data_IF_643205298105
#
_entry.id   IF_643205298105
#
_cell.length_a   1.000
_cell.length_b   1.000
_cell.length_c   1.000
_cell.angle_alpha   90.00
_cell.angle_beta   90.00
_cell.angle_gamma   90.00
#
_symmetry.space_group_name_H-M   'P 1'
#
loop_
_entity.id
_entity.type
_entity.pdbx_description
1 polymer ?
#
# COMPACT_ATOMS: atom_id res chain seq x y z
N UNK A 1 20.96 10.58 -11.52
CA UNK A 1 20.30 10.14 -10.85
C UNK A 1 20.41 9.49 -9.82
N UNK A 2 20.30 9.82 -8.23
CA UNK A 2 20.82 9.08 -7.14
C UNK A 2 19.36 8.16 -6.81
N UNK A 3 18.35 8.63 -6.25
CA UNK A 3 17.32 7.99 -6.24
C UNK A 3 15.86 7.93 -6.50
N UNK A 4 14.56 7.14 -6.91
CA UNK A 4 14.15 7.31 -7.40
C UNK A 4 12.80 6.67 -6.09
N UNK A 5 11.64 7.14 -6.31
CA UNK A 5 10.57 7.30 -4.93
C UNK A 5 9.66 7.12 -5.44
N UNK A 6 8.74 5.86 -5.53
CA UNK A 6 7.62 5.13 -6.41
C UNK A 6 6.72 5.31 -4.84
N UNK A 7 5.69 6.58 -5.08
CA UNK A 7 4.88 6.42 -4.02
C UNK A 7 3.61 6.42 -4.53
N UNK A 8 2.47 5.58 -4.03
CA UNK A 8 1.26 5.53 -4.69
C UNK A 8 0.28 5.29 -3.63
N UNK A 9 -0.57 6.68 -3.67
CA UNK A 9 -1.66 6.84 -3.23
C UNK A 9 -2.88 5.88 -3.21
N UNK A 10 -2.90 5.73 -4.67
CA UNK A 10 -4.17 5.25 -5.12
C UNK A 10 -3.38 3.84 -6.54
N UNK A 11 -3.70 2.87 -5.43
CA UNK A 11 -3.07 1.85 -6.31
C UNK A 11 -4.52 1.06 -6.47
N UNK A 12 -4.52 -0.06 -7.34
CA UNK A 12 -5.20 -1.33 -7.71
C UNK A 12 -4.80 -2.51 -8.18
N UNK A 13 -3.50 -2.88 -8.80
CA UNK A 13 -2.52 -3.43 -8.85
C UNK A 13 -1.37 -3.50 -8.22
N UNK A 14 -0.15 -3.89 -8.61
CA UNK A 14 1.15 -3.75 -7.83
C UNK A 14 2.00 -3.94 -9.21
N UNK A 15 2.32 -2.55 -9.31
CA UNK A 15 3.20 -2.00 -10.45
C UNK A 15 4.47 -3.05 -10.46
N UNK A 16 5.08 -3.38 -11.40
CA UNK A 16 6.17 -4.66 -11.63
C UNK A 16 7.38 -3.94 -11.71
N UNK A 17 7.27 -3.53 -10.56
CA UNK A 17 9.25 -2.53 -10.43
C UNK A 17 10.62 -3.42 -10.57
N UNK A 18 10.35 -5.24 -10.70
CA UNK A 18 11.45 -5.85 -11.51
C UNK A 18 11.61 -5.11 -13.24
N UNK A 19 10.60 -4.57 -13.59
CA UNK A 19 10.84 -4.45 -15.02
C UNK A 19 11.65 -2.77 -14.63
N UNK A 20 12.25 -2.23 -13.91
CA UNK A 20 12.35 -1.25 -14.10
C UNK A 20 14.02 -0.87 -14.33
N UNK A 21 14.32 -0.61 -15.41
CA UNK A 21 16.26 -0.65 -15.41
C UNK A 21 16.87 0.27 -14.62
N UNK A 22 17.38 0.28 -13.53
CA UNK A 22 17.91 0.79 -12.29
C UNK A 22 19.33 0.86 -13.14
N UNK A 23 19.99 2.70 -12.81
CA UNK A 23 21.79 2.21 -12.77
C UNK A 23 21.97 1.80 -11.66
N UNK A 24 23.51 1.27 -11.79
CA UNK A 24 23.49 0.81 -10.79
C UNK A 24 23.79 1.31 -8.88
N UNK A 25 24.21 2.56 -9.28
CA UNK A 25 24.36 3.42 -7.75
C UNK A 25 22.84 3.85 -7.60
N UNK A 26 21.88 3.39 -8.46
CA UNK A 26 20.25 4.04 -7.86
C UNK A 26 19.61 3.51 -6.38
N UNK A 27 18.97 4.50 -6.02
CA UNK A 27 18.44 3.95 -5.22
C UNK A 27 16.71 4.17 -5.25
N UNK A 28 16.30 2.42 -5.34
CA UNK A 28 14.95 2.50 -5.62
C UNK A 28 14.07 2.60 -4.28
N UNK A 29 13.17 3.50 -3.94
CA UNK A 29 12.41 3.31 -2.92
C UNK A 29 10.96 3.46 -3.37
N UNK A 30 10.37 1.86 -2.60
CA UNK A 30 8.48 1.61 -2.68
C UNK A 30 7.94 2.18 -1.57
N UNK A 31 7.47 2.75 -1.67
CA UNK A 31 6.06 3.26 -0.32
C UNK A 31 4.73 2.07 -0.64
N UNK A 32 4.86 1.11 -0.32
CA UNK A 32 3.87 -0.03 0.02
C UNK A 32 2.78 0.57 0.75
N UNK A 33 2.71 1.45 1.53
CA UNK A 33 1.79 2.18 2.64
C UNK A 33 0.23 1.28 2.51
N UNK A 34 -0.28 1.48 1.23
CA UNK A 34 -1.08 0.80 0.83
C UNK A 34 -1.90 -0.81 0.46
N UNK A 35 -0.80 -1.29 0.45
CA UNK A 35 -0.88 -2.55 0.37
C UNK A 35 0.19 -3.65 0.94
N UNK A 36 0.25 -2.98 2.08
CA UNK A 36 1.75 -3.74 3.14
C UNK A 36 1.12 -4.92 3.71
N UNK A 37 -0.56 -4.67 4.17
CA UNK A 37 -0.90 -6.17 4.63
C UNK A 37 -1.56 -7.49 3.94
N UNK A 38 -1.57 -6.48 2.01
CA UNK A 38 -1.36 -7.87 1.07
C UNK A 38 0.21 -8.29 1.13
N UNK A 39 0.67 -7.67 1.28
CA UNK A 39 2.54 -8.04 0.71
C UNK A 39 2.92 -9.35 1.96
N UNK A 40 2.37 -8.66 3.47
CA UNK A 40 2.92 -9.59 4.41
C UNK A 40 1.97 -11.02 4.75
N UNK A 41 0.99 -10.87 3.85
CA UNK A 41 0.39 -12.21 3.87
C UNK A 41 0.28 -12.78 2.63
N UNK A 42 1.17 -12.61 1.76
CA UNK A 42 1.23 -13.18 0.44
C UNK A 42 0.43 -13.21 -0.37
N UNK A 43 -0.86 -12.02 -0.18
CA UNK A 43 -2.20 -11.87 -1.25
C UNK A 43 -1.52 -11.42 -2.28
N UNK A 44 -0.49 -10.41 -2.45
CA UNK A 44 0.46 -9.77 -3.15
C UNK A 44 2.42 -10.33 -3.15
N UNK A 45 2.61 -10.63 -4.29
CA UNK A 45 4.01 -10.51 -4.10
C UNK A 45 4.92 -9.71 -3.09
N UNK A 46 5.65 -10.13 -2.73
CA UNK A 46 6.86 -9.53 -2.08
C UNK A 46 8.29 -8.67 -2.72
N UNK A 47 7.69 -7.55 -2.95
CA UNK A 47 8.88 -7.10 -4.19
C UNK A 47 10.15 -6.95 -3.57
N UNK A 48 10.38 -7.18 -1.73
CA UNK A 48 12.23 -7.39 -1.51
C UNK A 48 12.62 -8.46 -2.13
N UNK A 49 12.11 -9.90 -3.03
CA UNK A 49 12.44 -10.93 -3.55
C UNK A 49 12.82 -10.60 -4.81
N UNK A 50 12.21 -9.92 -5.28
CA UNK A 50 12.52 -9.11 -6.73
C UNK A 50 14.18 -8.91 -7.00
N UNK A 51 14.37 -8.08 -6.10
CA UNK A 51 15.90 -7.08 -5.96
C UNK A 51 16.67 -8.18 -5.04
N UNK A 52 17.98 -8.32 -5.43
CA UNK A 52 19.37 -9.07 -4.81
C UNK A 52 19.64 -7.87 -3.60
N UNK A 53 20.67 -8.51 -2.58
CA UNK A 53 21.70 -8.05 -1.99
C UNK A 53 21.92 -6.86 -1.93
N UNK A 54 22.79 -6.83 -3.32
CA UNK A 54 23.37 -6.12 -4.26
C UNK A 54 22.96 -4.50 -4.28
N UNK A 55 21.36 -4.73 -4.31
CA UNK A 55 20.69 -3.61 -5.46
C UNK A 55 19.84 -2.90 -3.96
N UNK A 56 20.08 -1.33 -4.55
CA UNK A 56 19.69 -0.80 -3.07
C UNK A 56 17.92 -0.10 -3.49
N UNK A 57 17.53 -1.54 -2.71
CA UNK A 57 15.98 -1.12 -2.85
C UNK A 57 15.71 -1.29 -1.41
N UNK A 58 14.63 -0.37 -1.20
CA UNK A 58 14.07 0.30 0.46
C UNK A 58 12.12 -0.36 -0.17
N UNK A 59 11.54 -1.21 0.94
CA UNK A 59 10.23 -1.27 0.95
C UNK A 59 9.98 -0.23 2.04
N UNK A 60 9.09 0.65 2.42
CA UNK A 60 8.53 1.31 3.36
C UNK A 60 6.92 1.51 2.93
N UNK A 61 6.33 1.42 4.36
CA UNK A 61 5.22 1.68 4.34
C UNK A 61 4.21 1.81 5.75
N UNK A 62 3.26 1.98 5.66
CA UNK A 62 2.65 2.69 7.35
C UNK A 62 1.79 1.06 7.80
N UNK A 63 1.58 0.81 8.69
CA UNK A 63 1.56 -0.31 9.74
C UNK A 63 -0.20 -0.40 10.01
N UNK A 64 -1.11 0.94 9.65
CA UNK A 64 -2.53 1.00 10.33
C UNK A 64 -3.64 1.08 8.94
N UNK A 65 -2.95 0.48 7.87
CA UNK A 65 -3.70 0.80 6.63
C UNK A 65 -4.31 -0.71 6.91
N UNK A 66 -4.07 -1.27 5.30
CA UNK A 66 -4.21 -2.73 4.79
C UNK A 66 -3.59 -3.90 5.85
N UNK A 67 -2.59 -3.86 6.07
CA UNK A 67 -1.45 -4.28 7.42
C UNK A 67 -2.33 -3.56 8.80
N UNK A 68 -3.60 -4.07 9.61
CA UNK A 68 -4.52 -3.45 10.49
C UNK A 68 -3.27 -3.38 11.76
N UNK A 69 -2.23 -2.33 11.91
CA UNK A 69 -1.15 -2.64 13.18
C UNK A 69 -1.67 -0.90 13.51
N UNK A 70 -0.83 -0.57 14.44
CA UNK A 70 -0.43 0.34 15.33
C UNK A 70 -0.48 1.15 14.17
N UNK A 71 -0.31 2.34 14.48
CA UNK A 71 0.19 3.85 13.76
C UNK A 71 1.51 3.91 13.75
N UNK A 72 1.94 2.82 13.08
CA UNK A 72 3.87 3.45 12.85
C UNK A 72 4.27 3.33 11.14
N UNK A 73 5.31 3.07 11.50
CA UNK A 73 6.06 2.84 9.75
C UNK A 73 6.71 1.69 10.12
N UNK A 74 7.30 1.07 9.02
CA UNK A 74 8.11 0.01 8.58
C UNK A 74 8.98 0.41 7.31
N UNK A 75 10.39 0.15 7.47
CA UNK A 75 11.34 0.36 6.54
C UNK A 75 12.56 -0.66 6.41
N UNK A 76 12.47 -1.86 5.30
CA UNK A 76 12.94 -3.17 4.80
C UNK A 76 13.78 -3.09 3.81
N UNK A 77 15.30 -3.54 4.02
CA UNK A 77 15.49 -3.68 2.71
C UNK A 77 16.23 -5.14 2.93
N UNK A 78 17.07 -5.75 1.41
CA UNK A 78 18.10 -6.54 1.62
C UNK A 78 19.22 -6.28 1.62
N UNK A 79 19.50 -5.26 1.01
CA UNK A 79 20.99 -4.88 1.18
C UNK A 79 21.75 -4.33 2.70
N UNK A 80 22.61 -4.71 2.98
CA UNK A 80 22.96 -4.98 4.62
C UNK A 80 23.87 -3.48 4.68
N UNK A 81 24.15 -2.69 3.62
CA UNK A 81 24.68 -1.27 3.53
C UNK A 81 23.79 -0.55 4.07
N UNK A 82 22.57 -0.76 3.55
CA UNK A 82 21.55 0.26 3.98
C UNK A 82 20.69 -0.10 5.21
N UNK A 83 20.92 -1.41 5.51
CA UNK A 83 20.79 -1.31 6.83
C UNK A 83 21.10 -1.00 7.82
N UNK A 84 22.57 -1.59 7.38
CA UNK A 84 23.73 -0.28 8.82
C UNK A 84 23.57 0.67 8.93
N UNK A 85 22.94 2.01 7.79
CA UNK A 85 22.67 3.14 7.52
C UNK A 85 21.44 3.51 8.40
N UNK A 86 20.55 2.71 7.96
CA UNK A 86 18.83 3.09 9.18
C UNK A 86 19.13 2.52 10.71
N UNK A 87 20.10 1.76 10.77
CA UNK A 87 20.23 1.75 12.23
C UNK A 87 20.92 2.64 12.89
N UNK A 88 21.76 2.87 12.41
CA UNK A 88 23.03 3.83 13.04
C UNK A 88 22.21 5.47 12.81
N UNK A 89 21.13 6.10 11.47
CA UNK A 89 20.82 7.24 11.50
C UNK A 89 19.10 7.27 12.02
N UNK A 90 18.36 6.09 12.28
CA UNK A 90 17.38 6.25 12.86
C UNK A 90 17.63 6.76 14.27
N UNK A 91 18.16 5.69 15.22
CA UNK A 91 18.05 6.06 16.32
C UNK A 91 19.64 6.09 16.98
N UNK A 92 20.77 7.67 17.36
CA UNK A 92 19.37 8.39 17.58
C UNK A 92 18.65 9.74 17.43
N UNK A 93 19.64 9.70 15.84
CA UNK A 93 19.48 10.99 15.32
C UNK A 93 18.06 11.64 14.77
N UNK A 94 17.33 10.33 14.25
CA UNK A 94 15.49 10.83 13.97
C UNK A 94 14.78 10.20 15.28
N UNK A 95 14.65 8.96 15.67
CA UNK A 95 14.28 8.48 16.68
C UNK A 95 15.34 8.47 18.19
N UNK A 96 14.61 9.27 19.52
CA UNK A 96 15.66 9.07 20.53
C UNK A 96 14.78 8.37 21.38
N UNK A 97 13.60 7.96 21.55
CA UNK A 97 13.09 7.14 21.83
C UNK A 97 12.20 5.66 21.68
N UNK A 98 12.62 4.68 21.69
CA UNK A 98 11.51 3.79 21.04
C UNK A 98 10.36 3.72 21.54
N UNK A 99 8.75 3.89 20.89
CA UNK A 99 7.36 3.39 21.55
C UNK A 99 7.16 2.11 21.28
N UNK A 100 7.30 1.19 22.80
CA UNK A 100 7.68 0.35 23.08
C UNK A 100 6.25 -0.33 22.96
N UNK A 101 5.09 0.20 23.18
CA UNK A 101 3.23 -0.39 23.35
C UNK A 101 3.34 -0.04 21.65
N UNK A 102 3.65 0.48 20.66
CA UNK A 102 3.57 0.14 19.38
C UNK A 102 4.38 -0.96 18.70
N UNK A 103 5.67 -1.48 19.32
CA UNK A 103 6.52 -2.49 18.81
C UNK A 103 5.79 -3.94 19.23
N UNK A 104 5.62 -3.72 20.33
CA UNK A 104 4.37 -4.82 20.51
C UNK A 104 3.35 -5.38 20.31
N UNK A 105 2.81 -3.98 19.89
CA UNK A 105 1.24 -4.36 19.17
C UNK A 105 1.22 -4.40 17.71
N UNK A 106 2.56 -4.12 17.07
CA UNK A 106 2.72 -4.25 15.50
C UNK A 106 2.98 -6.40 15.67
N UNK A 107 3.94 -6.45 16.77
CA UNK A 107 4.00 -7.78 16.91
C UNK A 107 2.78 -8.92 17.37
N UNK A 108 2.73 -8.66 17.73
CA UNK A 108 0.75 -9.02 18.38
C UNK A 108 -0.13 -8.94 16.80
N UNK A 109 -0.04 -8.20 15.88
CA UNK A 109 -1.01 -7.89 15.16
C UNK A 109 -0.09 -8.95 14.04
N UNK A 110 1.39 -9.21 13.58
CA UNK A 110 2.29 -9.98 12.73
C UNK A 110 1.46 -11.52 13.19
N UNK A 111 1.74 -11.70 14.68
CA UNK A 111 1.33 -13.37 14.93
C UNK A 111 -0.23 -13.62 14.44
N UNK A 112 -0.95 -12.66 14.51
CA UNK A 112 -2.27 -12.80 13.77
C UNK A 112 -2.26 -13.12 12.53
N UNK A 113 -1.65 -12.18 11.74
CA UNK A 113 -1.64 -12.61 10.47
C UNK A 113 -1.21 -13.52 9.86
N UNK A 114 -0.24 -13.99 10.46
CA UNK A 114 0.42 -15.22 10.26
C UNK A 114 -0.44 -16.60 10.28
N UNK A 115 -1.59 -16.43 11.38
CA UNK A 115 -2.89 -17.24 11.39
C UNK A 115 -3.89 -17.09 10.68
N UNK A 116 -4.55 -16.16 10.27
CA UNK A 116 -5.75 -15.39 9.92
C UNK A 116 -5.05 -14.62 8.80
N UNK A 117 -4.11 -14.10 8.06
CA UNK A 117 -3.83 -12.90 7.21
C UNK A 117 -4.38 -13.50 6.01
N UNK A 118 -3.98 -14.58 5.64
CA UNK A 118 -4.80 -14.65 3.92
C UNK A 118 -5.89 -14.36 4.46
N UNK A 119 -7.13 -15.27 5.09
CA UNK A 119 -8.32 -15.10 4.88
C UNK A 119 -8.77 -13.91 5.29
N UNK A 120 -7.87 -12.74 5.65
CA UNK A 120 -8.46 -11.39 6.37
C UNK A 120 -8.30 -10.79 4.90
N UNK A 121 -6.78 -10.65 4.00
CA UNK A 121 -6.85 -10.15 2.83
C UNK A 121 -7.72 -10.61 1.87
N UNK A 122 -7.81 -12.23 1.72
CA UNK A 122 -8.89 -12.14 0.69
C UNK A 122 -10.32 -11.76 1.03
N UNK A 123 -10.52 -11.57 2.07
CA UNK A 123 -12.08 -11.03 2.25
C UNK A 123 -11.76 -9.30 1.84
N UNK A 124 -10.69 -8.65 2.36
CA UNK A 124 -10.95 -7.04 2.06
C UNK A 124 -10.70 -7.56 0.42
N UNK A 125 -9.96 -7.71 0.00
CA UNK A 125 -9.90 -7.68 -2.00
C UNK A 125 -11.41 -8.52 -2.49
N UNK A 126 -12.10 -8.98 -1.79
CA UNK A 126 -13.44 -9.61 -2.00
C UNK A 126 -14.74 -8.95 -2.00
N UNK A 127 -14.32 -8.05 -0.85
CA UNK A 127 -15.29 -6.97 -0.40
C UNK A 127 -15.02 -5.74 -1.21
N UNK A 128 -13.95 -5.35 -2.17
CA UNK A 128 -13.50 -4.76 -2.78
C UNK A 128 -14.38 -4.91 -4.13
N UNK A 129 -14.16 -5.78 -4.11
CA UNK A 129 -14.69 -6.45 -5.50
C UNK A 129 -15.88 -6.54 -6.08
N UNK A 130 -16.81 -7.08 -5.01
CA UNK A 130 -18.03 -6.84 -4.88
C UNK A 130 -18.96 -6.06 -4.12
N UNK A 131 -18.43 -4.86 -4.00
CA UNK A 131 -18.97 -3.61 -3.86
C UNK A 131 -18.96 -3.38 -5.03
N UNK A 132 -17.25 -3.46 -6.15
CA UNK A 132 -17.28 -2.39 -7.65
C UNK A 132 -18.12 -3.29 -8.50
N UNK A 133 -18.84 -4.47 -7.91
CA UNK A 133 -19.64 -5.16 -9.02
C UNK A 133 -21.13 -4.33 -8.48
N UNK A 134 -21.62 -4.26 -7.22
CA UNK A 134 -22.79 -3.46 -7.17
C UNK A 134 -22.83 -2.15 -7.70
N UNK A 135 -21.61 -1.31 -7.36
CA UNK A 135 -21.78 -0.12 -8.29
C UNK A 135 -22.26 0.15 -9.73
N UNK A 136 -21.54 -1.07 -10.20
CA UNK A 136 -21.83 -1.37 -12.15
C UNK A 136 -22.96 -1.77 -12.49
N UNK A 137 -24.12 -2.39 -11.82
CA UNK A 137 -25.56 -2.88 -11.68
C UNK A 137 -25.94 -1.36 -11.28
N UNK A 138 -25.94 -0.27 -10.68
CA UNK A 138 -26.04 1.08 -10.51
C UNK A 138 -25.84 1.65 -11.64
N UNK A 139 -24.89 1.44 -12.80
CA UNK A 139 -24.41 2.29 -13.86
C UNK A 139 -23.24 3.29 -13.07
N UNK A 140 -22.19 2.97 -12.29
CA UNK A 140 -21.43 3.76 -11.86
C UNK A 140 -20.15 3.22 -12.59
N UNK A 141 -19.18 3.86 -13.53
CA UNK A 141 -18.01 3.83 -14.05
C UNK A 141 -17.58 3.03 -13.17
N UNK A 142 -17.11 2.28 -13.35
CA UNK A 142 -15.28 1.68 -12.18
C UNK A 142 -14.31 1.52 -13.02
N UNK A 143 -13.20 1.81 -12.56
CA UNK A 143 -12.01 1.51 -13.16
C UNK A 143 -11.13 0.40 -12.40
N UNK A 144 -11.13 -0.54 -13.65
CA UNK A 144 -10.87 -2.10 -13.48
C UNK A 144 -9.23 -2.49 -14.38
N UNK A 145 -9.27 -3.51 -13.92
CA UNK A 145 -7.88 -4.01 -14.16
C UNK A 145 -8.49 -5.50 -14.26
N UNK A 146 -8.44 -6.12 -15.59
CA UNK A 146 -9.30 -7.35 -15.95
C UNK A 146 -8.15 -8.83 -15.53
N UNK A 147 -9.04 -9.82 -15.36
CA UNK A 147 -10.40 -10.27 -14.83
C UNK A 147 -11.06 -9.29 -13.74
N UNK A 148 -10.60 -8.81 -12.78
CA UNK A 148 -11.01 -8.23 -11.92
C UNK A 148 -11.14 -7.01 -11.56
N UNK A 149 -11.73 -6.15 -10.78
CA UNK A 149 -12.36 -4.90 -10.70
C UNK A 149 -10.72 -4.17 -10.10
N UNK A 150 -10.45 -4.80 -9.27
CA UNK A 150 -9.27 -4.33 -8.07
C UNK A 150 -8.40 -5.78 -7.54
N UNK A 151 -7.43 -5.48 -7.49
CA UNK A 151 -6.43 -6.56 -6.85
C UNK A 151 -6.00 -5.77 -5.12
N UNK A 152 -6.76 -4.71 -4.93
CA UNK A 152 -6.05 -4.18 -3.65
C UNK A 152 -7.87 -4.31 -2.59
N UNK A 153 -7.79 -3.18 -1.83
CA UNK A 153 -8.64 -2.51 -1.24
C UNK A 153 -9.51 -1.22 -1.76
N UNK A 154 -8.71 -0.67 -2.67
CA UNK A 154 -9.41 0.60 -3.20
C UNK A 154 -10.53 0.43 -4.26
N UNK A 155 -11.53 1.15 -4.80
CA UNK A 155 -12.45 0.67 -5.91
C UNK A 155 -12.34 2.02 -6.24
N UNK A 156 -12.59 2.85 -7.87
CA UNK A 156 -12.28 3.58 -8.22
C UNK A 156 -13.49 4.04 -9.19
N UNK A 157 -13.97 4.84 -8.74
CA UNK A 157 -15.06 5.64 -9.04
C UNK A 157 -14.57 6.22 -10.27
N UNK A 158 -15.25 5.98 -11.84
CA UNK A 158 -14.83 7.47 -12.58
C UNK A 158 -16.29 8.26 -13.30
N UNK A 159 -16.09 9.33 -12.88
CA UNK A 159 -17.07 10.49 -13.47
C UNK A 159 -16.46 11.82 -13.94
N UNK A 160 -17.40 12.96 -14.44
CA UNK A 160 -17.02 14.07 -14.52
C UNK A 160 -16.61 14.88 -13.37
N UNK A 161 -15.81 15.81 -12.99
CA UNK A 161 -14.99 16.10 -11.80
C UNK A 161 -16.10 17.04 -11.11
N UNK A 162 -16.95 18.07 -11.94
CA UNK A 162 -18.50 18.61 -11.17
C UNK A 162 -19.39 17.56 -10.51
N UNK A 163 -19.74 16.30 -11.33
CA UNK A 163 -20.75 15.04 -10.70
C UNK A 163 -20.13 14.85 -9.91
N UNK A 164 -18.62 14.37 -9.90
CA UNK A 164 -17.66 13.89 -8.86
C UNK A 164 -17.80 14.43 -7.13
N UNK A 165 -17.82 16.27 -7.77
CA UNK A 165 -17.86 16.85 -6.21
C UNK A 165 -19.03 16.86 -5.56
N UNK A 166 -20.62 16.65 -6.46
CA UNK A 166 -21.65 16.58 -6.18
C UNK A 166 -21.61 15.46 -5.35
N UNK A 167 -21.03 13.99 -5.77
CA UNK A 167 -21.53 12.94 -5.21
C UNK A 167 -20.82 13.00 -3.64
N UNK A 168 -19.51 13.32 -4.24
CA UNK A 168 -18.81 13.38 -3.32
C UNK A 168 -19.70 13.94 -1.66
N UNK A 169 -20.25 15.21 -2.25
CA UNK A 169 -20.72 15.92 -0.76
C UNK A 169 -22.28 15.06 -0.87
N UNK A 170 -22.98 14.66 -1.62
CA UNK A 170 -24.10 13.55 -1.01
C UNK A 170 -24.01 12.59 -0.54
N UNK A 171 -22.57 12.18 -0.90
CA UNK A 171 -22.13 11.10 0.06
C UNK A 171 -21.55 11.36 1.56
N UNK A 172 -21.46 12.02 1.56
CA UNK A 172 -20.74 12.88 3.01
C UNK A 172 -22.32 13.09 3.37
N UNK A 173 -23.06 13.71 2.88
CA UNK A 173 -24.63 14.07 3.74
C UNK A 173 -25.69 12.74 4.29
N UNK A 174 -25.26 11.62 3.25
CA UNK A 174 -25.63 10.20 4.08
C UNK A 174 -24.45 9.62 5.00
N UNK A 175 -23.54 10.24 5.57
CA UNK A 175 -22.79 9.41 6.70
C UNK A 175 -21.25 8.99 5.56
N UNK A 176 -21.64 8.54 4.15
CA UNK A 176 -20.56 8.01 3.73
C UNK A 176 -19.48 8.73 3.36
N UNK A 177 -18.27 9.09 3.53
CA UNK A 177 -16.95 8.83 3.51
C UNK A 177 -16.21 8.24 2.83
N UNK A 178 -15.92 9.30 1.68
CA UNK A 178 -15.20 8.52 0.65
C UNK A 178 -13.93 9.93 0.49
N UNK A 179 -13.37 9.34 -0.82
CA UNK A 179 -12.16 10.17 -0.93
C UNK A 179 -12.70 10.94 -2.31
N UNK A 180 -12.35 12.35 -2.59
CA UNK A 180 -12.34 12.64 -3.68
C UNK A 180 -10.91 13.20 -4.48
N UNK A 181 -10.60 12.52 -5.72
CA UNK A 181 -9.38 12.58 -5.87
C UNK A 181 -9.47 13.53 -7.35
N UNK A 182 -8.98 14.66 -7.60
CA UNK A 182 -9.06 15.38 -9.08
C UNK A 182 -7.69 14.73 -9.91
N UNK A 183 -7.62 13.62 -10.45
CA UNK A 183 -6.83 12.90 -11.14
C UNK A 183 -7.30 12.00 -11.89
N UNK A 184 -6.56 12.70 -13.58
CA UNK A 184 -6.70 11.72 -14.87
C UNK A 184 -5.60 9.98 -14.71
N UNK A 185 -6.67 9.12 -13.94
CA UNK A 185 -6.14 8.02 -13.91
C UNK A 185 -5.72 7.15 -15.96
N UNK A 186 -4.43 7.22 -15.90
CA UNK A 186 -3.71 7.38 -17.58
C UNK A 186 -3.35 5.66 -17.94
#
# INVERSE_FOLDING_TARGET
INGILICLSDIIIMPQLNKINLPEDCVLIFDATQILGLIATNSMENPLQWFTDKQKFILMGATHKTLPGPTCGLIMTNNLDLAHQFDTLINPDYLRNSQLHHIFSLILTLMELEIYGNQYCFSVVNNANVLAAALVKYNFHIIKVAPKYTYTHQVFISMPENDARKFYNKCLDYGVSINLRNKKLY
#
